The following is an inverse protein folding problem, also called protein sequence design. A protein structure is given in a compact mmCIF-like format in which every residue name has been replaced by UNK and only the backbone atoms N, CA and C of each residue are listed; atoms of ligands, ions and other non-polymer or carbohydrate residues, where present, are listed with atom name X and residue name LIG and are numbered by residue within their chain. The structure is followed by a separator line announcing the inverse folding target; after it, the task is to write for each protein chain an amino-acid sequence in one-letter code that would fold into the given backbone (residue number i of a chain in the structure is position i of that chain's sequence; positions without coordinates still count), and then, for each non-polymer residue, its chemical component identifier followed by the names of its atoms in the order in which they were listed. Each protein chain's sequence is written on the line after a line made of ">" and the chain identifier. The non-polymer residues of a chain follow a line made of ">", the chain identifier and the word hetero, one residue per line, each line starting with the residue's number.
data_IF_857626154346
#
_entry.id   IF_857626154346
#
_cell.length_a   1.000
_cell.length_b   1.000
_cell.length_c   1.000
_cell.angle_alpha   90.00
_cell.angle_beta   90.00
_cell.angle_gamma   90.00
#
_symmetry.space_group_name_H-M   'P 1'
#
loop_
_entity.id
_entity.type
_entity.pdbx_description
1 polymer ?
#
# COMPACT_ATOMS: atom_id res chain seq x y z
N UNK A 1 -21.09 -5.66 -17.10
CA UNK A 1 -20.39 -4.99 -16.17
C UNK A 1 -20.41 -5.19 -14.98
N UNK A 2 -19.52 -5.65 -14.37
CA UNK A 2 -19.43 -6.53 -13.00
C UNK A 2 -19.63 -5.16 -12.28
N UNK A 3 -20.57 -4.66 -11.53
CA UNK A 3 -20.49 -3.68 -9.79
C UNK A 3 -19.66 -4.16 -9.14
N UNK A 4 -18.41 -4.14 -9.33
CA UNK A 4 -17.29 -4.41 -8.04
C UNK A 4 -17.89 -2.89 -7.32
N UNK A 5 -17.85 -3.08 -6.53
CA UNK A 5 -18.24 -2.06 -5.58
C UNK A 5 -16.52 -1.54 -5.35
N UNK A 6 -16.42 -0.02 -5.52
CA UNK A 6 -15.14 0.25 -5.40
C UNK A 6 -14.76 0.29 -4.53
N UNK A 7 -13.06 -0.02 -4.27
CA UNK A 7 -12.19 -0.06 -2.77
C UNK A 7 -11.00 0.81 -2.76
N UNK A 8 -11.10 1.26 -1.26
CA UNK A 8 -9.41 1.75 -1.09
C UNK A 8 -9.30 1.15 -0.53
N UNK A 9 -8.04 0.05 -1.03
CA UNK A 9 -7.20 -0.93 -0.16
C UNK A 9 -5.83 -0.05 0.46
N UNK A 10 -5.52 0.11 1.46
CA UNK A 10 -3.74 0.42 2.35
C UNK A 10 -3.35 -1.16 1.94
N UNK A 11 -1.95 -1.22 1.23
CA UNK A 11 -0.95 -2.28 1.35
C UNK A 11 0.14 -2.07 1.22
N UNK A 12 0.80 -2.61 2.12
CA UNK A 12 2.20 -2.74 3.15
C UNK A 12 2.97 -3.77 3.05
N UNK A 13 3.83 -3.55 2.48
CA UNK A 13 5.40 -4.83 2.73
C UNK A 13 5.64 -4.48 4.35
N UNK A 14 5.53 -5.25 5.24
CA UNK A 14 6.05 -5.25 6.40
C UNK A 14 7.20 -6.45 6.58
N UNK A 15 7.86 -6.18 7.90
CA UNK A 15 8.78 -6.90 8.80
C UNK A 15 7.92 -7.70 9.87
N UNK A 16 7.76 -8.88 10.41
CA UNK A 16 6.99 -9.53 11.38
C UNK A 16 7.03 -9.02 12.54
N UNK A 17 8.29 -7.76 12.92
CA UNK A 17 7.97 -6.54 14.25
C UNK A 17 7.56 -5.53 13.35
N UNK A 18 6.61 -5.34 12.20
CA UNK A 18 5.28 -4.06 12.00
C UNK A 18 6.33 -2.96 11.47
N UNK A 19 7.78 -3.16 11.05
CA UNK A 19 8.38 -1.89 10.10
C UNK A 19 8.30 -2.05 8.75
N UNK A 20 7.90 -1.01 7.92
CA UNK A 20 7.58 -0.96 6.40
C UNK A 20 9.11 -0.31 6.07
N UNK A 21 9.69 0.48 6.95
CA UNK A 21 11.08 1.16 5.94
C UNK A 21 11.90 0.83 7.54
N UNK A 22 13.72 0.60 7.39
CA UNK A 22 14.83 0.96 7.42
C UNK A 22 15.23 2.25 7.47
N UNK A 23 15.49 2.61 8.97
CA UNK A 23 16.33 3.76 8.82
C UNK A 23 16.73 4.83 8.00
N UNK A 24 17.73 3.86 7.19
CA UNK A 24 18.04 4.27 6.02
C UNK A 24 17.71 4.45 4.87
N UNK A 25 16.09 3.99 4.89
CA UNK A 25 15.48 3.89 3.95
C UNK A 25 15.77 2.60 2.60
N UNK A 26 16.71 2.12 3.47
CA UNK A 26 16.54 0.80 1.88
C UNK A 26 15.76 -0.45 2.25
N UNK A 27 15.62 -1.02 0.90
CA UNK A 27 14.44 -2.15 0.69
C UNK A 27 14.89 -3.42 0.26
N UNK A 28 16.60 -3.47 0.63
CA UNK A 28 17.46 -5.00 0.31
C UNK A 28 16.59 -6.08 1.06
N UNK A 29 15.63 -5.31 2.22
CA UNK A 29 15.18 -6.71 3.14
C UNK A 29 14.11 -7.34 2.36
N UNK A 30 13.30 -6.78 1.21
CA UNK A 30 11.56 -7.30 0.76
C UNK A 30 12.18 -8.54 -0.03
N UNK A 31 13.63 -8.61 -0.73
CA UNK A 31 14.46 -9.93 -0.76
C UNK A 31 14.16 -10.93 0.03
N UNK A 32 13.17 -12.06 0.01
CA UNK A 32 13.17 -13.22 0.86
C UNK A 32 13.92 -14.24 0.52
N UNK A 33 15.09 -15.03 0.91
CA UNK A 33 15.47 -16.62 0.62
C UNK A 33 15.00 -18.05 1.62
N UNK A 34 13.55 -17.50 2.05
CA UNK A 34 12.91 -18.28 2.57
C UNK A 34 11.99 -19.26 1.68
N UNK A 35 11.60 -20.50 2.02
CA UNK A 35 11.40 -21.50 1.36
C UNK A 35 10.29 -22.40 2.30
N UNK A 36 8.77 -22.02 2.26
CA UNK A 36 7.81 -22.82 2.68
C UNK A 36 7.48 -23.66 1.93
N UNK A 37 7.57 -24.93 1.58
CA UNK A 37 6.84 -25.68 0.56
C UNK A 37 5.31 -25.76 1.01
N UNK A 38 4.54 -25.91 1.97
CA UNK A 38 3.19 -26.39 2.24
C UNK A 38 2.51 -24.95 1.87
N UNK A 39 3.13 -23.82 1.29
CA UNK A 39 3.10 -22.39 1.02
C UNK A 39 1.74 -22.36 0.36
N UNK A 40 0.83 -21.69 -0.48
CA UNK A 40 0.32 -21.14 -1.83
C UNK A 40 1.58 -20.89 -2.79
N UNK A 41 1.41 -21.23 -3.90
CA UNK A 41 2.14 -20.65 -5.14
C UNK A 41 2.47 -18.82 -4.60
N UNK A 42 3.73 -18.62 -5.38
CA UNK A 42 4.13 -17.10 -5.12
C UNK A 42 2.50 -16.65 -5.99
N UNK A 43 2.09 -15.25 -5.88
CA UNK A 43 0.93 -14.46 -6.52
C UNK A 43 2.04 -14.38 -7.73
N UNK A 44 1.38 -14.18 -8.49
CA UNK A 44 0.91 -13.87 -10.02
C UNK A 44 0.92 -12.09 -9.97
N UNK A 45 2.57 -11.10 -9.88
CA UNK A 45 2.38 -9.78 -9.33
C UNK A 45 1.80 -8.96 -10.34
N UNK A 46 2.09 -9.67 -11.76
CA UNK A 46 2.07 -8.96 -13.09
C UNK A 46 0.19 -9.14 -13.10
N UNK A 47 -0.16 -10.09 -12.72
CA UNK A 47 -1.76 -10.34 -13.27
C UNK A 47 -2.28 -9.64 -11.97
N UNK A 48 -2.41 -8.91 -10.81
CA UNK A 48 -2.44 -8.42 -9.65
C UNK A 48 -2.64 -7.06 -9.99
N UNK A 49 -1.39 -6.61 -10.43
CA UNK A 49 -0.99 -5.23 -11.11
C UNK A 49 -1.89 -4.61 -12.27
N UNK A 50 -2.71 -5.56 -12.88
CA UNK A 50 -3.44 -5.34 -13.55
C UNK A 50 -4.82 -4.94 -13.13
N UNK A 51 -5.09 -5.44 -11.95
CA UNK A 51 -6.66 -5.11 -11.18
C UNK A 51 -6.31 -3.89 -10.66
N UNK A 52 -5.76 -3.15 -10.37
CA UNK A 52 -5.03 -1.81 -9.69
C UNK A 52 -5.88 -0.79 -10.80
N UNK A 53 -6.77 0.23 -10.35
CA UNK A 53 -7.14 1.17 -11.40
C UNK A 53 -6.53 2.49 -11.01
N UNK A 54 -6.07 2.63 -9.53
CA UNK A 54 -4.79 3.82 -9.36
C UNK A 54 -4.21 3.50 -7.94
N UNK A 55 -3.00 3.90 -8.44
CA UNK A 55 -2.17 3.92 -6.90
C UNK A 55 -2.69 5.82 -6.13
N UNK A 56 -2.40 5.50 -5.57
CA UNK A 56 -2.28 6.57 -4.14
C UNK A 56 -1.40 6.56 -3.36
N UNK A 57 -0.07 7.67 -2.98
CA UNK A 57 0.93 7.26 -2.20
C UNK A 57 1.38 8.80 -1.70
N UNK A 58 2.23 8.92 -0.61
CA UNK A 58 2.86 9.97 -0.14
C UNK A 58 3.97 10.07 -0.85
N UNK A 59 4.44 11.68 -0.99
CA UNK A 59 5.96 11.60 -1.77
C UNK A 59 7.24 11.02 -1.31
N UNK A 60 7.25 10.47 -0.22
CA UNK A 60 8.48 10.14 0.31
C UNK A 60 8.47 8.37 -0.24
N UNK A 61 7.43 7.79 -0.47
CA UNK A 61 6.94 7.02 -1.22
C UNK A 61 7.29 6.69 -2.69
N UNK A 62 7.06 8.11 -3.58
CA UNK A 62 7.09 8.42 -4.44
C UNK A 62 8.49 8.50 -5.31
N UNK A 63 9.03 9.14 -4.66
CA UNK A 63 10.69 9.09 -4.48
C UNK A 63 11.62 8.18 -4.01
N UNK A 64 11.32 6.81 -3.50
CA UNK A 64 11.64 5.91 -3.07
C UNK A 64 11.42 5.26 -4.48
N UNK A 65 10.02 5.07 -5.46
CA UNK A 65 9.74 4.24 -6.57
C UNK A 65 10.27 5.03 -7.63
N UNK A 66 10.49 6.26 -7.40
CA UNK A 66 12.08 6.96 -8.47
C UNK A 66 12.95 6.10 -8.41
N UNK A 67 13.55 6.20 -7.22
CA UNK A 67 15.28 5.56 -6.98
C UNK A 67 15.44 4.34 -7.30
N UNK A 68 13.78 3.20 -7.35
CA UNK A 68 13.64 1.66 -7.59
C UNK A 68 13.81 1.45 -8.68
N UNK A 69 13.46 2.38 -9.80
CA UNK A 69 13.09 2.40 -11.52
C UNK A 69 11.61 2.59 -11.75
N UNK A 70 10.91 3.13 -10.54
CA UNK A 70 9.46 3.26 -11.20
C UNK A 70 9.15 1.61 -11.26
N UNK A 71 8.75 0.99 -10.57
CA UNK A 71 7.72 -0.24 -10.50
C UNK A 71 5.94 -0.11 -10.63
N UNK A 72 5.15 0.94 -10.85
CA UNK A 72 3.99 1.33 -10.86
C UNK A 72 3.40 0.90 -12.41
N UNK A 73 4.70 1.31 -13.20
CA UNK A 73 4.51 1.18 -15.13
C UNK A 73 3.54 2.55 -15.51
N UNK A 74 2.52 2.49 -16.57
CA UNK A 74 1.59 3.33 -16.23
C UNK A 74 0.27 3.12 -15.89
N UNK A 75 0.34 2.92 -15.11
CA UNK A 75 -1.44 2.79 -13.65
C UNK A 75 -1.05 4.45 -13.16
N UNK A 76 -2.52 5.12 -13.49
CA UNK A 76 -2.73 6.37 -12.52
C UNK A 76 -2.21 6.73 -11.43
N UNK A 77 -1.34 7.12 -10.70
CA UNK A 77 -0.89 7.62 -9.65
C UNK A 77 -0.93 9.15 -9.43
N UNK A 78 -1.56 8.82 -7.86
CA UNK A 78 -1.84 10.27 -7.01
C UNK A 78 -0.96 10.04 -6.01
N UNK A 79 0.11 11.34 -5.89
CA UNK A 79 0.86 11.72 -5.12
C UNK A 79 0.64 12.61 -4.13
N UNK A 80 0.51 12.55 -2.70
CA UNK A 80 -0.07 13.51 -1.68
C UNK A 80 1.35 14.41 -0.96
N UNK A 81 1.35 15.67 -1.67
CA UNK A 81 2.45 16.69 -1.07
C UNK A 81 2.03 17.79 -0.63
N UNK A 82 2.36 18.09 -0.28
CA UNK A 82 2.49 19.61 -0.24
C UNK A 82 3.42 20.55 -0.48
N UNK A 83 4.59 19.90 -1.03
CA UNK A 83 5.96 20.19 -1.65
C UNK A 83 5.53 20.46 -2.98
N UNK A 84 5.89 21.54 -4.03
CA UNK A 84 5.55 22.14 -5.16
C UNK A 84 6.74 20.80 -5.79
N UNK A 85 6.67 19.62 -6.68
CA UNK A 85 6.98 18.65 -7.13
C UNK A 85 6.96 18.53 -8.62
N UNK A 86 7.58 18.44 -9.53
CA UNK A 86 7.25 17.96 -10.91
C UNK A 86 8.28 17.20 -11.30
N UNK A 87 7.19 16.44 -12.49
CA UNK A 87 7.63 14.82 -13.06
C UNK A 87 7.49 14.80 -14.48
N UNK A 88 7.87 14.47 -15.44
CA UNK A 88 8.10 14.16 -16.55
C UNK A 88 7.06 13.32 -16.86
N UNK A 89 6.57 12.24 -15.66
CA UNK A 89 5.60 11.06 -15.89
C UNK A 89 3.82 11.53 -16.29
N UNK A 90 3.33 11.60 -17.74
CA UNK A 90 1.99 11.39 -18.01
C UNK A 90 0.83 11.10 -17.02
N UNK A 91 1.12 9.99 -16.33
CA UNK A 91 0.45 9.11 -15.36
C UNK A 91 0.39 9.41 -13.91
N UNK A 92 1.06 10.58 -13.37
CA UNK A 92 1.53 11.11 -12.46
C UNK A 92 0.99 11.97 -11.72
N UNK A 93 -0.31 12.68 -11.09
CA UNK A 93 -0.25 14.03 -10.39
C UNK A 93 -0.10 14.08 -9.20
N UNK A 94 0.26 15.30 -8.91
CA UNK A 94 0.86 15.84 -7.26
C UNK A 94 -0.59 16.22 -6.82
N UNK A 95 -0.73 16.12 -5.87
CA UNK A 95 -2.37 16.50 -5.12
C UNK A 95 -2.09 17.27 -3.23
N UNK A 96 -2.81 18.37 -3.63
CA UNK A 96 -2.75 18.84 -1.71
C UNK A 96 -3.79 19.64 -1.65
N UNK A 97 -5.05 18.58 -1.38
CA UNK A 97 -6.36 18.91 -1.21
C UNK A 97 -7.45 18.57 0.07
N UNK A 98 -8.63 18.23 -0.04
CA UNK A 98 -9.01 17.74 0.59
C UNK A 98 -8.99 15.92 -0.02
N UNK A 99 -8.98 15.07 1.04
CA UNK A 99 -8.27 14.06 0.45
C UNK A 99 -10.45 12.75 0.36
N UNK A 100 -11.34 13.64 0.59
CA UNK A 100 -12.54 12.92 0.49
C UNK A 100 -13.09 13.13 -0.51
N UNK A 101 -12.70 14.77 -1.18
CA UNK A 101 -13.47 14.28 -2.67
C UNK A 101 -12.26 13.88 -3.59
N UNK A 102 -10.89 13.70 -3.36
CA UNK A 102 -9.93 13.52 -3.71
C UNK A 102 -10.52 11.89 -4.32
N UNK A 103 -11.17 11.22 -3.12
CA UNK A 103 -11.12 9.61 -2.95
C UNK A 103 -12.53 9.34 -3.91
N UNK A 104 -13.31 10.43 -3.56
CA UNK A 104 -14.84 10.57 -4.12
C UNK A 104 -14.76 10.54 -5.85
N UNK A 105 -13.56 11.33 -6.56
CA UNK A 105 -13.23 11.16 -7.77
C UNK A 105 -12.64 10.07 -8.17
N UNK A 106 -11.79 9.67 -7.43
CA UNK A 106 -10.77 8.35 -7.83
C UNK A 106 -11.36 6.88 -7.59
N UNK A 107 -12.27 6.64 -7.10
CA UNK A 107 -13.40 5.28 -6.73
C UNK A 107 -14.21 5.52 -7.76
N UNK A 108 -14.98 7.29 -8.36
CA UNK A 108 -15.66 7.20 -9.98
C UNK A 108 -14.92 6.55 -10.71
N UNK A 109 -13.79 7.35 -11.38
CA UNK A 109 -12.91 7.26 -12.53
C UNK A 109 -12.25 6.00 -12.57
N UNK A 110 -11.48 5.36 -11.30
CA UNK A 110 -10.56 4.18 -11.48
C UNK A 110 -11.38 2.97 -10.59
N UNK A 111 -12.13 3.02 -9.75
CA UNK A 111 -12.75 1.99 -9.06
C UNK A 111 -12.05 1.54 -7.95
N UNK A 112 -10.92 0.67 -7.98
CA UNK A 112 -9.76 0.47 -7.27
C UNK A 112 -8.98 1.25 -6.62
N UNK A 113 -8.68 1.96 -5.91
CA UNK A 113 -7.61 2.53 -5.25
C UNK A 113 -6.54 1.74 -4.35
N UNK A 114 -5.60 1.74 -5.12
CA UNK A 114 -4.54 1.20 -3.87
C UNK A 114 -3.14 2.11 -3.10
N UNK A 115 -3.61 1.83 -2.28
CA UNK A 115 -2.81 2.76 -1.15
C UNK A 115 -1.55 2.26 -1.27
N UNK A 116 -0.09 2.59 -1.71
CA UNK A 116 1.05 2.37 -1.29
C UNK A 116 1.40 2.63 -0.10
N UNK A 117 1.39 3.28 0.22
CA UNK A 117 1.90 4.01 1.59
C UNK A 117 2.30 5.37 1.56
N UNK A 118 2.72 6.22 2.35
CA UNK A 118 3.78 5.50 3.48
C UNK A 118 2.85 5.86 5.17
N UNK A 119 3.22 5.26 6.08
CA UNK A 119 2.71 5.31 7.46
C UNK A 119 1.66 6.43 7.58
N UNK A 120 1.53 7.93 7.37
CA UNK A 120 1.03 8.73 7.81
C UNK A 120 -0.20 9.50 6.74
N UNK A 121 -0.22 8.40 5.12
CA UNK A 121 -1.13 8.42 4.27
C UNK A 121 -2.07 7.52 4.69
N UNK A 122 -1.69 6.17 5.39
CA UNK A 122 -2.50 5.00 5.60
C UNK A 122 -3.24 5.49 7.19
N UNK A 123 -2.59 6.09 8.23
CA UNK A 123 -3.03 6.54 9.26
C UNK A 123 -4.49 7.89 9.13
N UNK A 124 -3.73 8.82 8.26
CA UNK A 124 -4.81 9.84 7.61
C UNK A 124 -6.19 8.82 7.06
N UNK A 125 -5.67 8.11 5.91
CA UNK A 125 -7.01 7.49 5.89
C UNK A 125 -7.98 6.61 6.40
N UNK A 126 -7.39 5.68 7.29
CA UNK A 126 -7.78 4.76 8.37
C UNK A 126 -8.77 5.83 9.68
N UNK A 127 -8.15 6.97 9.86
CA UNK A 127 -8.94 8.24 10.75
C UNK A 127 -9.61 9.17 9.87
N UNK A 128 -10.04 9.51 8.75
CA UNK A 128 -10.88 9.65 7.86
C UNK A 128 -12.04 8.70 7.68
N UNK A 129 -12.01 8.06 7.69
CA UNK A 129 -12.69 6.46 7.50
C UNK A 129 -13.22 6.54 6.03
N UNK A 130 -11.96 6.98 5.47
CA UNK A 130 -11.98 6.56 3.87
C UNK A 130 -11.37 5.59 2.76
N UNK A 131 -10.62 4.99 4.15
CA UNK A 131 -9.83 3.55 3.42
C UNK A 131 -10.78 2.26 3.77
N UNK A 132 -11.22 1.24 2.81
CA UNK A 132 -12.59 0.63 3.02
C UNK A 132 -11.59 -1.32 3.43
N UNK A 133 -10.41 -0.86 3.14
CA UNK A 133 -9.34 -2.61 3.32
C UNK A 133 -8.02 -2.22 3.84
N UNK A 134 -7.32 -3.16 4.69
CA UNK A 134 -5.83 -3.54 4.82
C UNK A 134 -5.36 -4.79 4.10
N UNK A 135 -4.16 -4.53 3.22
CA UNK A 135 -3.70 -5.69 3.21
C UNK A 135 -2.08 -5.25 3.68
N UNK A 136 -1.51 -6.28 4.04
CA UNK A 136 -0.49 -6.41 4.64
C UNK A 136 0.63 -7.66 4.43
N UNK A 137 1.50 -7.86 3.14
CA UNK A 137 2.40 -8.58 3.32
C UNK A 137 3.67 -8.53 4.10
N UNK A 138 3.35 -9.35 5.22
CA UNK A 138 4.30 -10.19 6.23
C UNK A 138 6.25 -10.38 5.79
N UNK A 139 6.95 -10.05 5.99
CA UNK A 139 7.80 -10.91 5.44
C UNK A 139 8.84 -11.67 6.66
N UNK A 140 9.33 -12.62 6.14
CA UNK A 140 9.76 -13.68 7.35
C UNK A 140 11.63 -12.75 7.84
N UNK A 141 11.48 -11.70 8.53
CA UNK A 141 12.35 -11.09 8.76
C UNK A 141 11.95 -10.03 10.40
N UNK A 142 13.30 -9.97 10.96
CA UNK A 142 12.61 -9.02 12.27
C UNK A 142 13.89 -7.63 11.31
N UNK A 143 13.03 -6.30 11.89
CA UNK A 143 13.90 -5.48 11.27
C UNK A 143 14.67 -4.34 12.70
N UNK A 144 13.85 -4.52 14.11
CA UNK A 144 14.23 -4.41 15.29
C UNK A 144 14.30 -2.68 15.48
N UNK A 145 14.20 -1.66 14.24
CA UNK A 145 14.22 -0.58 14.33
C UNK A 145 13.79 -0.22 13.08
N UNK A 146 12.91 1.40 12.44
CA UNK A 146 12.31 1.63 11.65
C UNK A 146 11.33 2.42 11.53
N UNK A 147 10.51 2.66 10.06
CA UNK A 147 8.68 3.35 10.52
C UNK A 147 8.13 2.16 10.51
N UNK A 148 7.71 2.15 11.27
CA UNK A 148 6.17 1.31 11.95
C UNK A 148 5.00 1.68 10.83
N UNK A 149 3.98 0.50 10.55
CA UNK A 149 3.23 0.62 9.37
C UNK A 149 2.53 1.34 9.76
N UNK A 150 2.30 1.49 11.35
CA UNK A 150 0.62 2.33 11.85
C UNK A 150 1.47 3.44 12.77
N UNK A 151 1.95 3.93 12.67
CA UNK A 151 2.88 4.85 14.06
C UNK A 151 2.30 5.95 14.18
N UNK A 152 1.30 6.73 13.17
CA UNK A 152 0.98 7.71 13.24
C UNK A 152 -0.57 7.52 13.58
N UNK A 153 -0.82 6.03 13.71
CA UNK A 153 -2.52 5.83 14.23
C UNK A 153 -2.53 5.86 15.79
N UNK A 154 -3.42 7.44 16.38
CA UNK A 154 -3.39 6.49 17.99
C UNK A 154 -4.72 6.33 18.67
N UNK A 155 -5.55 5.94 17.60
CA UNK A 155 -6.93 5.34 18.53
C UNK A 155 -6.77 3.96 17.82
N UNK A 156 -8.24 3.39 18.54
CA UNK A 156 -8.70 1.98 18.53
C UNK A 156 -9.61 2.20 16.95
N UNK A 157 -9.65 0.59 16.19
CA UNK A 157 -9.85 0.61 14.89
C UNK A 157 -10.31 -0.98 15.13
N UNK A 158 -11.42 -1.54 14.78
CA UNK A 158 -11.87 -2.63 14.52
C UNK A 158 -11.95 -3.16 13.19
N UNK A 159 -11.98 -4.32 13.16
CA UNK A 159 -11.56 -4.45 11.91
C UNK A 159 -11.62 -6.40 11.29
N UNK A 160 -12.49 -6.37 10.26
CA UNK A 160 -13.08 -8.50 9.95
C UNK A 160 -12.10 -8.95 8.98
N UNK A 161 -11.67 -10.16 9.58
CA UNK A 161 -10.28 -10.67 8.71
C UNK A 161 -11.25 -11.19 7.38
N UNK A 162 -10.98 -11.22 6.29
CA UNK A 162 -10.96 -10.99 4.87
C UNK A 162 -10.23 -12.31 4.43
N UNK A 163 -9.39 -12.53 4.94
CA UNK A 163 -7.86 -13.51 4.31
C UNK A 163 -6.94 -13.85 5.08
N UNK A 164 -5.90 -14.83 4.98
CA UNK A 164 -4.66 -15.01 5.30
C UNK A 164 -4.58 -16.02 4.64
N UNK A 165 -3.21 -15.48 3.58
CA UNK A 165 -2.48 -16.89 3.09
C UNK A 165 -1.09 -16.58 2.84
N UNK A 166 -0.01 -18.05 3.34
CA UNK A 166 1.31 -18.49 3.55
C UNK A 166 1.40 -18.42 2.29
N UNK A 167 2.53 -17.76 1.43
CA UNK A 167 3.38 -18.30 0.19
C UNK A 167 4.52 -19.22 0.39
N UNK A 168 4.94 -19.58 -0.59
CA UNK A 168 5.97 -20.29 -0.59
C UNK A 168 7.60 -19.69 -0.74
N UNK A 169 7.36 -18.30 -0.72
CA UNK A 169 8.76 -17.49 -0.57
C UNK A 169 8.67 -17.52 1.05
N UNK A 170 8.03 -17.71 1.93
CA UNK A 170 7.48 -17.20 3.62
C UNK A 170 6.90 -16.00 4.24
N UNK A 171 6.26 -15.28 2.57
CA UNK A 171 5.42 -14.45 2.73
C UNK A 171 4.20 -15.06 3.59
N UNK A 172 3.58 -13.69 4.24
CA UNK A 172 2.62 -14.36 4.75
C UNK A 172 1.36 -13.07 4.64
N UNK A 173 0.39 -13.14 3.92
CA UNK A 173 -0.94 -11.91 3.64
C UNK A 173 -1.36 -11.58 4.11
N UNK A 174 -2.14 -11.01 5.41
CA UNK A 174 -3.28 -11.32 6.02
C UNK A 174 -3.61 -9.55 5.47
N UNK A 175 -5.67 -9.98 5.21
CA UNK A 175 -6.46 -9.02 4.91
C UNK A 175 -7.12 -8.75 5.50
N UNK A 176 -7.91 -7.51 5.87
CA UNK A 176 -9.01 -6.98 6.74
C UNK A 176 -9.81 -6.37 6.28
N UNK A 177 -11.23 -5.84 6.41
CA UNK A 177 -12.26 -4.97 6.12
C UNK A 177 -12.21 -3.92 7.16
N UNK A 178 -11.84 -2.92 6.93
CA UNK A 178 -12.18 -1.61 8.16
C UNK A 178 -13.74 -1.82 8.85
N UNK A 179 -13.69 -1.90 9.88
CA UNK A 179 -15.48 -1.65 9.84
C UNK A 179 -15.24 -0.47 10.59
N UNK A 180 -16.12 0.78 9.79
CA UNK A 180 -16.73 2.07 9.65
C UNK A 180 -17.85 2.02 11.09
#
# INVERSE_FOLDING_TARGET
>A
MTNGKSTVTIHMGASLDGFIEKKDASVDWFNTSDSYPDGAPDPDVEAFLKTIGCYLMGSKTYELALRLGWIYGDTPTIVLTRRDLTTDRKTVEFYNGDLDLLLGRLREQYGSVWVAGGAQVAAELIRLKLADEISISILPILLGQGTRYFEYFQQEQHLHLKGATAYRNGVVEVRYEILK
#
